data_IF_322646936570
#
_entry.id   IF_322646936570
#
_cell.length_a   1.000
_cell.length_b   1.000
_cell.length_c   1.000
_cell.angle_alpha   90.00
_cell.angle_beta   90.00
_cell.angle_gamma   90.00
#
_symmetry.space_group_name_H-M   'P 1'
#
loop_
_entity.id
_entity.type
_entity.pdbx_description
1 polymer ?
#
# COMPACT_ATOMS: atom_id res chain seq x y z
N UNK A 1 29.18 -14.09 -1.24
CA UNK A 1 28.52 -12.97 -1.93
C UNK A 1 27.48 -12.76 -3.15
N UNK A 2 28.28 -13.16 -4.30
CA UNK A 2 26.86 -13.39 -5.53
C UNK A 2 26.21 -14.17 -5.26
N UNK A 3 25.67 -15.61 -4.32
CA UNK A 3 24.80 -16.37 -4.60
C UNK A 3 23.88 -15.80 -3.40
N UNK A 4 23.45 -15.08 -2.58
CA UNK A 4 23.35 -14.19 -1.82
C UNK A 4 22.17 -13.53 -2.79
N UNK A 5 23.23 -12.56 -3.56
CA UNK A 5 22.80 -11.49 -4.60
C UNK A 5 21.53 -12.03 -5.54
N UNK A 6 21.81 -12.99 -5.92
CA UNK A 6 21.06 -14.18 -6.96
C UNK A 6 20.08 -14.40 -6.63
N UNK A 7 20.29 -14.82 -5.33
CA UNK A 7 18.65 -15.15 -4.35
C UNK A 7 17.91 -13.80 -4.15
N UNK A 8 18.07 -12.57 -3.65
CA UNK A 8 17.89 -11.61 -3.51
C UNK A 8 17.00 -10.76 -4.56
N UNK A 9 17.76 -11.53 -5.89
CA UNK A 9 17.31 -11.07 -7.16
C UNK A 9 16.20 -11.90 -7.58
N UNK A 10 15.91 -13.18 -7.46
CA UNK A 10 15.78 -14.46 -7.74
C UNK A 10 14.27 -14.27 -7.06
N UNK A 11 14.39 -14.25 -5.49
CA UNK A 11 12.82 -14.13 -4.94
C UNK A 11 12.05 -12.96 -4.63
N UNK A 12 12.28 -11.66 -5.51
CA UNK A 12 12.10 -10.53 -6.13
C UNK A 12 11.81 -9.30 -4.06
N UNK A 13 13.09 -10.11 -3.02
CA UNK A 13 13.48 -9.38 -2.04
C UNK A 13 14.18 -7.90 -2.45
N UNK A 14 14.82 -7.48 -3.77
CA UNK A 14 15.41 -6.74 -3.91
C UNK A 14 14.64 -4.95 -3.60
N UNK A 15 15.14 -4.14 -2.57
CA UNK A 15 14.65 -3.34 -2.30
C UNK A 15 14.40 -2.41 -3.48
N UNK A 16 12.95 -2.05 -3.75
CA UNK A 16 12.67 -0.96 -4.86
C UNK A 16 12.86 0.64 -4.34
N UNK A 17 12.44 1.08 -2.66
CA UNK A 17 12.71 1.96 -1.56
C UNK A 17 12.85 1.48 -0.32
N UNK A 18 13.94 2.66 0.23
CA UNK A 18 14.25 2.25 1.87
C UNK A 18 13.04 3.25 2.87
N UNK A 19 12.63 2.75 3.42
CA UNK A 19 11.35 3.87 4.55
C UNK A 19 12.08 3.67 5.69
N UNK A 20 12.57 4.86 6.08
CA UNK A 20 13.33 4.95 7.69
C UNK A 20 14.68 3.92 7.86
N UNK A 21 15.44 3.11 6.75
CA UNK A 21 15.65 1.92 6.64
C UNK A 21 14.80 0.71 6.61
N UNK A 22 13.75 0.93 6.64
CA UNK A 22 12.68 -0.70 5.95
C UNK A 22 12.27 -0.73 4.95
N UNK A 23 12.46 -1.83 3.79
CA UNK A 23 12.73 -2.26 2.69
C UNK A 23 11.10 -2.43 2.29
N UNK A 24 10.61 -1.58 0.90
CA UNK A 24 10.01 -1.70 -0.12
C UNK A 24 10.32 -2.78 -1.02
N UNK A 25 10.11 -3.73 -0.88
CA UNK A 25 10.39 -5.03 -1.74
C UNK A 25 9.65 -4.80 -2.70
N UNK A 26 10.26 -5.21 -4.36
CA UNK A 26 10.26 -5.38 -5.70
C UNK A 26 8.56 -5.92 -5.98
N UNK A 27 8.66 -7.39 -4.78
CA UNK A 27 7.39 -8.22 -5.15
C UNK A 27 6.10 -7.57 -4.05
N UNK A 28 6.66 -6.85 -2.91
CA UNK A 28 5.67 -6.06 -2.81
C UNK A 28 4.84 -4.95 -3.51
N UNK A 29 5.83 -4.09 -3.62
CA UNK A 29 5.57 -3.09 -4.88
C UNK A 29 4.92 -3.93 -5.99
N UNK A 30 5.30 -4.84 -6.64
CA UNK A 30 4.61 -5.14 -8.54
C UNK A 30 3.21 -6.14 -7.65
N UNK A 31 3.26 -6.52 -6.49
CA UNK A 31 1.87 -7.04 -5.69
C UNK A 31 0.60 -5.63 -5.59
N UNK A 32 0.93 -5.23 -4.92
CA UNK A 32 0.42 -3.28 -4.91
C UNK A 32 -0.25 -2.54 -6.26
N UNK A 33 0.98 -2.82 -7.22
CA UNK A 33 0.42 -2.48 -8.54
C UNK A 33 -0.02 -3.33 -9.13
N UNK A 34 0.10 -4.20 -8.88
CA UNK A 34 -1.48 -4.99 -10.18
C UNK A 34 -2.71 -4.98 -9.29
N UNK A 35 -2.79 -5.20 -7.75
CA UNK A 35 -4.32 -4.82 -6.73
C UNK A 35 -4.56 -3.26 -7.52
N UNK A 36 -3.83 -2.06 -7.77
CA UNK A 36 -4.25 -1.18 -7.99
C UNK A 36 -4.57 -0.85 -9.29
N UNK A 37 -3.90 -1.61 -10.23
CA UNK A 37 -4.46 -1.30 -11.91
C UNK A 37 -5.20 -2.49 -11.88
N UNK A 38 -5.66 -3.80 -11.43
CA UNK A 38 -6.96 -4.36 -11.29
C UNK A 38 -8.49 -3.44 -10.91
N UNK A 39 -8.44 -2.31 -9.56
CA UNK A 39 -9.19 -1.59 -8.82
C UNK A 39 -9.57 -0.42 -10.23
N UNK A 40 -8.07 0.03 -10.42
CA UNK A 40 -8.51 0.99 -11.58
C UNK A 40 -9.55 1.26 -13.31
N UNK A 41 -9.09 -0.36 -13.64
CA UNK A 41 -9.59 -1.11 -14.94
C UNK A 41 -10.57 -0.95 -14.30
N UNK A 42 -10.91 -1.87 -13.21
CA UNK A 42 -12.40 -2.18 -13.15
C UNK A 42 -13.14 -0.85 -12.84
N UNK A 43 -12.95 0.11 -12.14
CA UNK A 43 -13.63 1.21 -12.27
C UNK A 43 -13.51 1.82 -13.44
N UNK A 44 -12.92 1.60 -14.61
CA UNK A 44 -13.12 2.52 -15.56
C UNK A 44 -13.79 1.99 -16.68
N UNK A 45 -13.76 0.49 -16.84
CA UNK A 45 -15.19 -0.46 -17.29
C UNK A 45 -16.63 0.02 -16.37
N UNK A 46 -16.45 0.08 -15.28
CA UNK A 46 -18.13 0.23 -14.70
C UNK A 46 -18.33 1.45 -14.98
N UNK A 47 -17.56 2.17 -15.56
CA UNK A 47 -17.85 3.84 -16.10
C UNK A 47 -17.70 3.72 -17.23
N UNK A 48 -17.75 2.80 -18.04
CA UNK A 48 -18.27 2.93 -19.34
C UNK A 48 -16.84 4.01 -20.28
N UNK A 49 -15.73 3.93 -19.31
CA UNK A 49 -14.60 4.76 -19.43
C UNK A 49 -13.26 3.96 -20.59
N UNK A 50 -12.34 4.52 -21.30
CA UNK A 50 -11.04 3.75 -21.85
C UNK A 50 -10.08 3.01 -21.01
N UNK A 51 -10.14 1.99 -20.72
CA UNK A 51 -9.14 1.00 -19.98
C UNK A 51 -7.56 1.32 -20.54
N UNK A 52 -7.44 1.64 -21.96
CA UNK A 52 -6.41 1.99 -22.49
C UNK A 52 -5.24 2.77 -22.12
N UNK A 53 -5.68 4.23 -21.47
CA UNK A 53 -4.97 4.78 -20.30
C UNK A 53 -4.05 3.94 -19.31
N UNK A 54 -4.44 3.40 -18.83
CA UNK A 54 -3.40 2.54 -18.11
C UNK A 54 -2.35 1.95 -18.54
N UNK A 55 -2.34 1.82 -19.59
CA UNK A 55 -1.51 1.01 -20.21
C UNK A 55 0.07 2.43 -21.38
N UNK A 56 -0.84 3.14 -21.22
CA UNK A 56 -0.40 4.72 -21.75
C UNK A 56 1.15 4.86 -21.15
N UNK A 57 1.78 5.15 -21.51
CA UNK A 57 3.48 5.73 -20.79
C UNK A 57 3.49 6.19 -19.71
N UNK A 58 2.07 7.36 -19.85
CA UNK A 58 2.38 8.43 -18.49
C UNK A 58 1.21 7.47 -17.49
N UNK A 59 0.44 6.74 -17.86
CA UNK A 59 -0.74 5.96 -17.26
C UNK A 59 0.15 5.07 -16.23
N UNK A 60 0.97 4.44 -16.81
CA UNK A 60 2.04 3.56 -16.43
C UNK A 60 2.92 4.11 -15.25
N UNK A 61 3.87 5.48 -15.60
CA UNK A 61 4.42 6.18 -14.58
C UNK A 61 3.47 6.78 -13.71
N UNK A 62 2.22 7.25 -13.89
CA UNK A 62 1.60 8.07 -12.84
C UNK A 62 1.41 6.42 -11.60
N UNK A 63 0.68 5.38 -12.21
CA UNK A 63 0.13 4.27 -11.34
C UNK A 63 1.48 3.84 -10.69
N UNK A 64 2.77 3.88 -11.30
CA UNK A 64 3.70 3.52 -10.53
C UNK A 64 4.17 4.50 -9.06
N UNK A 65 3.82 6.02 -9.57
CA UNK A 65 3.98 7.02 -8.72
C UNK A 65 2.98 6.39 -7.88
N UNK A 66 1.95 6.62 -7.63
CA UNK A 66 0.75 6.42 -6.72
C UNK A 66 1.12 5.13 -5.97
N UNK A 67 0.89 4.05 -6.65
CA UNK A 67 1.25 2.87 -5.86
C UNK A 67 2.31 2.94 -4.82
N UNK A 68 3.35 3.82 -5.45
CA UNK A 68 4.77 3.78 -4.41
C UNK A 68 4.50 4.66 -2.93
N UNK A 69 4.27 5.88 -3.17
CA UNK A 69 3.48 6.55 -2.42
C UNK A 69 2.43 6.06 -1.12
N UNK A 70 1.53 5.53 -1.66
CA UNK A 70 0.57 4.62 -0.72
C UNK A 70 1.12 3.57 -0.15
N UNK A 71 2.30 2.88 -0.37
CA UNK A 71 3.07 1.97 0.10
C UNK A 71 4.01 2.65 0.99
N UNK A 72 4.68 3.48 0.60
CA UNK A 72 5.35 4.01 1.83
C UNK A 72 4.55 4.80 3.09
N UNK A 73 3.46 5.34 2.68
CA UNK A 73 2.79 5.92 3.54
C UNK A 73 2.04 4.94 4.48
N UNK A 74 2.13 3.25 4.00
CA UNK A 74 1.73 2.72 4.15
C UNK A 74 2.38 1.88 5.65
N UNK A 75 3.72 2.18 5.12
CA UNK A 75 5.29 1.86 6.01
C UNK A 75 4.75 2.31 7.25
N UNK A 76 5.06 4.14 6.50
CA UNK A 76 4.89 5.02 8.09
C UNK A 76 3.77 5.07 9.12
N UNK A 77 2.66 4.51 8.39
CA UNK A 77 1.61 3.92 9.49
C UNK A 77 2.21 2.81 10.28
N UNK A 78 2.41 1.92 9.89
CA UNK A 78 2.88 0.42 10.62
C UNK A 78 4.12 0.85 11.46
N UNK A 79 4.89 1.34 10.96
CA UNK A 79 6.24 1.79 11.98
C UNK A 79 5.56 2.46 13.19
N UNK A 80 4.51 3.80 12.59
CA UNK A 80 4.19 4.50 13.75
C UNK A 80 3.29 3.48 15.32
N UNK A 81 2.64 2.58 14.17
CA UNK A 81 1.56 1.69 15.28
C UNK A 81 2.75 0.64 15.80
N UNK A 82 3.75 0.18 15.31
CA UNK A 82 4.59 -0.43 16.37
C UNK A 82 5.01 0.00 17.09
N UNK A 83 5.48 1.24 17.25
CA UNK A 83 6.05 2.17 18.43
C UNK A 83 5.11 2.21 19.60
N UNK A 84 3.85 2.07 19.54
CA UNK A 84 2.46 2.39 20.34
C UNK A 84 2.01 1.62 20.87
N UNK A 85 1.62 0.35 19.85
CA UNK A 85 0.76 -1.21 20.36
C UNK A 85 2.13 -2.27 20.28
N UNK A 86 1.79 -3.22 21.17
CA UNK A 86 2.84 -4.29 20.96
C UNK A 86 2.30 -5.19 19.70
N UNK A 87 2.99 -5.94 19.28
CA UNK A 87 2.20 -7.05 17.82
C UNK A 87 0.82 -7.54 18.34
N UNK A 88 0.78 -8.66 19.20
CA UNK A 88 -0.38 -9.22 19.77
C UNK A 88 -1.44 -8.37 19.63
N UNK A 89 -1.10 -6.95 20.28
CA UNK A 89 -2.73 -5.92 20.75
C UNK A 89 -2.96 -5.65 19.29
N UNK A 90 -1.90 -4.90 18.42
CA UNK A 90 -2.25 -4.55 16.67
C UNK A 90 -3.03 -5.53 16.37
N UNK A 91 -2.10 -6.89 15.81
CA UNK A 91 -3.14 -7.90 15.56
C UNK A 91 -4.55 -7.95 15.64
N UNK A 92 -4.88 -8.34 17.38
CA UNK A 92 -6.21 -8.40 17.87
C UNK A 92 -7.28 -7.25 17.60
N UNK A 93 -6.64 -6.16 17.18
CA UNK A 93 -7.19 -4.91 16.77
C UNK A 93 -7.77 -4.74 15.28
N UNK A 94 -6.94 -5.66 14.72
CA UNK A 94 -7.26 -5.59 13.12
C UNK A 94 -8.32 -6.67 12.87
N UNK A 95 -7.98 -7.95 13.61
CA UNK A 95 -8.89 -9.08 13.69
C UNK A 95 -10.22 -8.71 13.62
N UNK A 96 -10.73 -7.57 15.27
CA UNK A 96 -11.68 -7.17 15.67
C UNK A 96 -12.39 -6.16 14.54
N UNK A 97 -11.66 -5.41 14.09
CA UNK A 97 -12.22 -4.58 12.90
C UNK A 97 -12.77 -5.14 11.84
N UNK A 98 -11.69 -6.23 11.21
CA UNK A 98 -12.09 -6.93 10.07
C UNK A 98 -13.20 -7.72 10.13
N UNK A 99 -13.64 -8.44 11.37
CA UNK A 99 -14.47 -9.62 11.42
C UNK A 99 -15.85 -8.67 11.36
N UNK A 100 -16.00 -7.17 12.07
CA UNK A 100 -17.02 -6.94 11.60
C UNK A 100 -17.95 -6.25 9.40
N UNK A 101 -16.94 -7.06 8.90
CA UNK A 101 -16.95 -7.51 7.73
C UNK A 101 -17.62 -8.25 7.22
N UNK A 102 -18.83 -8.59 6.87
CA UNK A 102 -19.24 -9.51 5.89
C UNK A 102 -18.13 -10.64 4.91
N UNK A 103 -17.23 -11.36 5.30
CA UNK A 103 -16.96 -11.52 4.33
C UNK A 103 -17.09 -12.95 3.62
N UNK A 104 -18.02 -13.22 4.18
CA UNK A 104 -19.23 -14.56 4.12
C UNK A 104 -20.18 -14.69 3.16
N UNK A 105 -20.23 -13.84 2.62
CA UNK A 105 -21.05 -13.34 1.71
C UNK A 105 -20.96 -13.08 0.37
N UNK A 106 -21.46 -14.14 -0.78
CA UNK A 106 -21.01 -14.47 -1.95
C UNK A 106 -21.00 -13.01 -2.86
N UNK A 107 -21.71 -12.07 -2.96
CA UNK A 107 -21.02 -10.71 -3.34
C UNK A 107 -20.03 -10.11 -2.54
N UNK A 108 -19.30 -10.31 -1.60
CA UNK A 108 -18.45 -9.43 -0.90
C UNK A 108 -16.98 -10.74 -1.89
N UNK A 109 -16.99 -11.97 -1.98
CA UNK A 109 -16.22 -12.68 -2.17
C UNK A 109 -15.88 -12.37 -3.76
N UNK A 110 -17.21 -12.03 -4.47
CA UNK A 110 -17.43 -11.88 -6.05
C UNK A 110 -16.93 -10.27 -6.38
N UNK A 111 -17.08 -9.34 -5.03
CA UNK A 111 -16.57 -8.20 -5.27
C UNK A 111 -14.63 -8.29 -5.30
N UNK A 112 -14.53 -8.80 -4.62
CA UNK A 112 -12.75 -8.69 -3.90
C UNK A 112 -12.68 -9.76 -5.45
N UNK A 113 -12.80 -10.61 -6.19
CA UNK A 113 -12.47 -10.49 -7.29
C UNK A 113 -12.39 -9.94 -8.92
N UNK A 114 -13.42 -9.56 -8.54
CA UNK A 114 -13.78 -8.54 -9.90
C UNK A 114 -13.29 -6.77 -9.79
N UNK A 115 -13.19 -6.83 -9.02
CA UNK A 115 -12.84 -5.03 -8.52
C UNK A 115 -11.34 -4.97 -8.43
N UNK A 116 -10.56 -6.82 -7.73
CA UNK A 116 -9.09 -6.41 -7.48
C UNK A 116 -8.39 -7.25 -7.82
N UNK A 117 -9.02 -8.30 -8.50
CA UNK A 117 -8.52 -10.26 -9.13
C UNK A 117 -7.89 -10.67 -7.65
N UNK A 118 -8.41 -10.53 -6.72
CA UNK A 118 -8.10 -11.06 -5.60
C UNK A 118 -8.79 -12.18 -5.21
N UNK A 119 -8.31 -13.46 -4.27
CA UNK A 119 -9.00 -14.43 -3.68
C UNK A 119 -9.36 -13.14 -2.24
N UNK A 120 -10.56 -14.33 -1.57
CA UNK A 120 -11.06 -13.49 -0.53
C UNK A 120 -9.42 -13.81 0.65
N UNK A 121 -8.50 -14.51 0.37
CA UNK A 121 -7.57 -14.11 1.55
C UNK A 121 -6.79 -13.10 1.54
N UNK A 122 -6.02 -13.30 0.27
CA UNK A 122 -5.34 -12.34 -0.31
C UNK A 122 -6.44 -10.77 -0.41
N UNK A 123 -7.53 -10.27 -0.29
CA UNK A 123 -8.08 -9.14 -0.59
C UNK A 123 -7.79 -8.80 0.85
N UNK A 124 -8.35 -9.82 2.23
CA UNK A 124 -8.41 -9.54 3.35
C UNK A 124 -6.69 -9.55 4.00
N UNK A 125 -5.62 -9.44 3.70
CA UNK A 125 -4.02 -9.10 3.84
C UNK A 125 -3.99 -7.93 3.06
N UNK A 126 -3.85 -7.82 1.95
CA UNK A 126 -3.57 -7.07 1.28
C UNK A 126 -4.13 -5.71 1.00
N UNK A 127 -5.53 -5.89 1.62
CA UNK A 127 -6.82 -4.62 1.14
C UNK A 127 -6.80 -4.63 2.82
N UNK A 128 -7.58 -5.44 3.40
CA UNK A 128 -8.50 -4.99 4.53
C UNK A 128 -7.76 -4.60 5.77
N UNK A 129 -6.41 -5.45 5.86
CA UNK A 129 -5.10 -5.51 6.90
C UNK A 129 -4.74 -4.03 6.92
N UNK A 130 -4.02 -3.33 5.84
CA UNK A 130 -3.81 -2.28 5.56
C UNK A 130 -4.65 -1.11 5.55
N UNK A 131 -5.89 -1.00 5.50
CA UNK A 131 -7.50 -0.26 5.28
C UNK A 131 -7.19 -0.12 7.31
N UNK A 132 -7.32 -1.21 8.03
CA UNK A 132 -7.64 -1.62 9.52
C UNK A 132 -7.02 -0.87 10.10
N UNK A 133 -5.12 -1.02 9.56
CA UNK A 133 -3.74 0.05 10.32
C UNK A 133 -4.16 1.64 9.98
N UNK A 134 -4.50 1.92 8.56
CA UNK A 134 -5.28 3.54 8.69
C UNK A 134 -6.72 3.99 9.52
N UNK A 135 -7.16 3.19 9.60
CA UNK A 135 -8.37 3.33 10.63
C UNK A 135 -7.92 3.35 11.93
N UNK A 136 -7.11 2.60 12.46
CA UNK A 136 -6.37 2.48 13.89
C UNK A 136 -5.92 3.85 14.31
N UNK A 137 -4.74 4.30 13.09
CA UNK A 137 -4.72 5.68 13.29
C UNK A 137 -5.13 7.08 13.65
N UNK A 138 -6.22 6.86 12.45
CA UNK A 138 -7.14 7.49 12.40
C UNK A 138 -7.91 7.76 13.47
N UNK A 139 -8.52 6.97 14.17
CA UNK A 139 -9.04 6.84 15.30
C UNK A 139 -8.16 7.45 16.39
N UNK A 140 -6.93 7.20 16.65
CA UNK A 140 -6.01 7.64 17.44
C UNK A 140 -6.21 8.93 17.36
N UNK A 141 -5.71 9.59 16.61
CA UNK A 141 -5.38 11.22 16.26
C UNK A 141 -6.15 11.89 15.85
N UNK A 142 -7.86 11.23 16.09
CA UNK A 142 -9.32 11.49 16.07
C UNK A 142 -9.05 12.17 17.76
N UNK A 143 -8.94 11.16 18.71
CA UNK A 143 -8.68 11.77 20.15
C UNK A 143 -7.39 12.78 20.53
N UNK A 144 -6.76 12.96 19.82
CA UNK A 144 -5.66 14.20 19.46
C UNK A 144 -6.07 15.58 19.28
N UNK A 145 -7.18 15.40 18.82
CA UNK A 145 -7.67 16.38 17.54
C UNK A 145 -7.09 16.78 16.64
N UNK A 146 -6.53 15.64 15.81
CA UNK A 146 -5.42 15.77 14.44
C UNK A 146 -6.01 15.08 13.34
N UNK A 147 -6.05 15.32 12.17
CA UNK A 147 -6.10 14.71 10.87
C UNK A 147 -5.30 13.51 10.38
N UNK A 148 -5.52 12.91 9.53
CA UNK A 148 -4.81 11.59 9.06
C UNK A 148 -4.15 12.36 7.90
N UNK A 149 -4.59 13.19 7.56
CA UNK A 149 -3.33 13.67 6.13
C UNK A 149 -2.80 14.67 7.02
N UNK A 150 -2.82 15.58 7.80
CA UNK A 150 -1.78 16.58 7.89
C UNK A 150 -0.56 15.89 9.03
N UNK A 151 -1.25 14.63 9.52
CA UNK A 151 -0.13 13.88 10.38
C UNK A 151 0.85 13.36 9.34
N UNK A 152 0.10 12.61 8.19
CA UNK A 152 0.62 12.22 7.53
C UNK A 152 2.02 12.70 6.51
N UNK A 153 1.22 13.97 6.10
CA UNK A 153 2.10 15.33 5.88
C UNK A 153 3.49 15.46 6.70
N UNK A 154 3.08 16.18 7.47
CA UNK A 154 4.64 15.91 8.71
C UNK A 154 5.48 14.57 9.05
N UNK A 155 4.40 13.92 8.65
CA UNK A 155 6.12 12.11 9.07
C UNK A 155 6.16 12.24 7.71
N UNK A 156 6.13 12.46 7.00
CA UNK A 156 6.42 11.98 5.56
C UNK A 156 7.71 13.08 5.33
N UNK A 157 7.91 14.76 5.82
CA UNK A 157 8.76 15.34 6.17
C UNK A 157 9.37 15.24 7.11
N UNK A 158 9.88 14.29 7.58
CA UNK A 158 10.12 13.63 8.91
C UNK A 158 11.33 11.88 8.67
N UNK A 159 10.79 11.57 7.51
CA UNK A 159 10.98 10.18 7.07
C UNK A 159 12.19 10.69 6.13
N UNK A 160 12.98 9.30 6.40
CA UNK A 160 14.19 9.52 5.01
C UNK A 160 13.57 7.94 4.74
N UNK A 161 13.60 8.63 3.22
CA UNK A 161 13.12 7.89 2.11
C UNK A 161 14.19 7.96 1.04
N UNK A 162 14.28 6.82 0.50
CA UNK A 162 15.21 6.24 -0.52
C UNK A 162 14.72 5.80 -2.05
N UNK A 163 14.42 5.98 -3.29
CA UNK A 163 14.02 5.61 -4.20
C UNK A 163 14.69 4.73 -5.30
N UNK A 164 14.94 3.39 -5.59
CA UNK A 164 15.23 3.03 -6.57
C UNK A 164 14.98 2.46 -7.75
N UNK A 165 13.52 2.73 -7.74
CA UNK A 165 13.09 2.81 -9.15
C UNK A 165 13.12 4.40 -9.97
N UNK A 166 13.76 3.96 -11.49
CA UNK A 166 14.00 4.71 -12.49
C UNK A 166 13.11 6.22 -12.77
N UNK A 167 13.27 7.40 -12.60
CA UNK A 167 12.57 8.25 -13.08
C UNK A 167 11.93 8.49 -11.91
N UNK A 168 11.65 8.13 -10.84
CA UNK A 168 11.19 8.15 -9.35
C UNK A 168 11.48 8.79 -8.45
N UNK A 169 11.57 9.96 -7.96
CA UNK A 169 12.19 10.68 -6.83
C UNK A 169 11.12 11.06 -5.33
N UNK A 170 11.63 10.94 -4.52
CA UNK A 170 11.30 11.21 -3.18
C UNK A 170 11.59 13.20 -2.68
N UNK A 171 10.55 14.04 -2.61
CA UNK A 171 10.71 15.31 -2.42
C UNK A 171 10.70 15.95 -1.07
N UNK A 172 10.20 15.03 -0.19
CA UNK A 172 9.94 15.11 1.39
C UNK A 172 8.19 15.08 1.28
N UNK A 173 7.05 15.30 0.67
CA UNK A 173 6.39 15.34 0.76
C UNK A 173 5.74 14.29 0.16
N UNK A 174 6.49 13.48 -1.28
CA UNK A 174 5.76 12.67 -1.63
C UNK A 174 6.81 12.09 -3.12
N UNK A 175 6.22 10.87 -3.63
CA UNK A 175 6.72 10.08 -4.43
C UNK A 175 6.55 11.40 -5.97
N UNK A 176 7.67 12.13 -6.39
CA UNK A 176 7.37 12.63 -7.69
C UNK A 176 8.03 12.15 -8.77
N UNK A 177 7.73 12.60 -10.07
CA UNK A 177 8.18 12.09 -11.63
C UNK A 177 9.90 12.92 -11.23
N UNK A 178 10.82 12.32 -11.96
CA UNK A 178 12.16 13.13 -11.92
C UNK A 178 12.26 13.17 -13.57
#
# INVERSE_FOLDING_TARGET
MLIILMYLIFSGAWPVALVNGHPITFSEFGRNYNIAYHFYQSELKINNKDTSVLDSKDGIAELNRAVLDSTIENEIINEELNKILKPDDLNSIIDEKISKVDLNSDNFQKGAELLYGLSLNDFKQFVLVPKAKEQIMQGRLFSENRQLGDWLKEKKSQSRVVIFIPGLAWDGGGVVKK
#
